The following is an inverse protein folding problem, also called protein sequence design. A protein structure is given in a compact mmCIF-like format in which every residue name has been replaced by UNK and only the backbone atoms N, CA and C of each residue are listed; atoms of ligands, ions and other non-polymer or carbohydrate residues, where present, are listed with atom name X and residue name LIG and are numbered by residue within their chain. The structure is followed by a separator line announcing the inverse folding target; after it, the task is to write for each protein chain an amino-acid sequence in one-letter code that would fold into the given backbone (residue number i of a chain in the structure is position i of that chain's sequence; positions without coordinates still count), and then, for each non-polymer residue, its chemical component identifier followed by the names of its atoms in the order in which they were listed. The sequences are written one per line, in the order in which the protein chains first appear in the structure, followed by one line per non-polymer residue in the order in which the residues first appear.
data_IF_465642840193
#
_entry.id   IF_465642840193
#
_cell.length_a   1.000
_cell.length_b   1.000
_cell.length_c   1.000
_cell.angle_alpha   90.00
_cell.angle_beta   90.00
_cell.angle_gamma   90.00
#
_symmetry.space_group_name_H-M   'P 1'
#
loop_
_entity.id
_entity.type
_entity.pdbx_description
1 polymer ?
#
# COMPACT_ATOMS: atom_id res chain seq x y z
N UNK A 1 10.50 30.02 -6.36
CA UNK A 1 10.86 29.61 -6.18
C UNK A 1 11.00 28.67 -5.57
N UNK A 2 11.16 28.14 -5.41
CA UNK A 2 11.40 27.15 -5.01
C UNK A 2 12.09 26.89 -4.64
N UNK A 3 11.63 26.48 -4.35
CA UNK A 3 11.64 26.12 -3.62
C UNK A 3 11.99 24.85 -3.38
N UNK A 4 11.84 24.79 -3.10
CA UNK A 4 12.27 23.57 -2.84
C UNK A 4 11.99 23.74 -2.68
N UNK A 5 11.77 23.27 -3.03
CA UNK A 5 12.51 22.35 -3.08
C UNK A 5 13.21 21.59 -2.44
N UNK A 6 13.22 21.88 -2.30
CA UNK A 6 14.02 21.56 -1.69
C UNK A 6 14.41 20.82 -1.16
N UNK A 7 14.32 21.25 -0.35
CA UNK A 7 14.84 20.85 0.59
C UNK A 7 14.42 20.14 1.17
N UNK A 8 13.23 19.26 1.17
CA UNK A 8 12.47 18.22 1.23
C UNK A 8 13.04 17.00 0.93
N UNK A 9 14.65 16.90 0.00
CA UNK A 9 14.67 15.93 -0.03
C UNK A 9 15.48 14.75 1.24
N UNK A 10 15.87 15.59 2.66
CA UNK A 10 15.76 14.70 3.72
C UNK A 10 15.17 13.86 4.51
N UNK A 11 14.01 14.80 4.11
CA UNK A 11 12.87 13.91 4.77
C UNK A 11 12.19 12.97 4.35
N UNK A 12 12.60 12.41 2.70
CA UNK A 12 11.58 11.55 2.30
C UNK A 12 11.03 10.35 2.88
N UNK A 13 12.24 9.89 4.02
CA UNK A 13 11.41 8.62 4.31
C UNK A 13 10.53 8.93 5.40
N UNK A 14 10.17 9.83 5.66
CA UNK A 14 9.01 10.57 6.75
C UNK A 14 8.27 10.42 5.83
N UNK A 15 8.32 10.89 4.55
CA UNK A 15 6.95 11.08 3.98
C UNK A 15 6.48 10.51 3.04
N UNK A 16 6.95 9.02 2.54
CA UNK A 16 6.78 7.67 2.53
C UNK A 16 5.86 7.00 2.84
N UNK A 17 5.61 6.87 4.05
CA UNK A 17 4.48 6.00 4.73
C UNK A 17 3.70 7.50 4.89
N UNK A 18 2.10 7.07 4.62
CA UNK A 18 1.04 8.09 4.74
C UNK A 18 -0.44 6.95 5.49
N UNK A 19 -1.03 6.63 6.52
CA UNK A 19 -2.23 6.38 6.75
C UNK A 19 -3.43 7.10 7.22
N UNK A 20 -4.36 6.22 5.96
CA UNK A 20 -5.29 7.58 5.38
C UNK A 20 -6.44 6.77 5.55
N UNK A 21 -7.58 7.12 5.74
CA UNK A 21 -8.94 6.45 5.67
C UNK A 21 -9.55 5.51 4.64
N UNK A 22 -9.88 4.52 4.87
CA UNK A 22 -10.82 4.46 3.95
C UNK A 22 -11.49 4.76 2.84
N UNK A 23 -12.23 5.79 3.40
CA UNK A 23 -12.83 6.64 2.00
C UNK A 23 -11.76 6.91 0.99
N UNK A 24 -10.42 7.62 2.29
CA UNK A 24 -9.60 8.79 1.20
C UNK A 24 -8.84 7.25 0.37
N UNK A 25 -8.85 6.32 0.77
CA UNK A 25 -8.46 4.95 -0.13
C UNK A 25 -9.14 4.80 -1.22
N UNK A 26 -10.34 4.85 -1.49
CA UNK A 26 -11.45 4.85 -2.05
C UNK A 26 -11.21 5.54 -3.40
N UNK A 27 -11.27 6.74 -3.23
CA UNK A 27 -11.12 7.75 -3.86
C UNK A 27 -9.96 8.07 -4.92
N UNK A 28 -8.41 7.53 -4.08
CA UNK A 28 -7.81 7.26 -4.78
C UNK A 28 -7.75 6.53 -5.81
N UNK A 29 -8.13 5.08 -5.71
CA UNK A 29 -8.80 3.91 -6.23
C UNK A 29 -9.68 4.37 -7.53
N UNK A 30 -10.17 5.86 -7.62
CA UNK A 30 -11.25 5.85 -8.62
C UNK A 30 -10.29 7.49 -9.78
N UNK A 31 -9.14 7.85 -8.64
CA UNK A 31 -9.07 8.82 -9.37
C UNK A 31 -7.88 8.69 -10.10
N UNK A 32 -6.59 7.78 -10.13
CA UNK A 32 -5.41 7.80 -10.43
C UNK A 32 -5.02 6.28 -10.22
N UNK A 33 -3.95 5.87 -11.02
CA UNK A 33 -3.60 4.95 -11.60
C UNK A 33 -3.05 4.70 -9.82
N UNK A 34 -3.02 3.47 -9.10
CA UNK A 34 -2.69 2.96 -7.83
C UNK A 34 -2.53 1.90 -7.59
N UNK A 35 -1.47 0.76 -7.13
CA UNK A 35 -1.27 -0.54 -7.01
C UNK A 35 -2.16 -0.98 -5.26
N UNK A 36 -2.93 -1.57 -5.58
CA UNK A 36 -3.59 -1.90 -4.39
C UNK A 36 -3.19 -3.63 -3.63
N UNK A 37 -2.64 -3.66 -2.72
CA UNK A 37 -1.85 -4.58 -2.22
C UNK A 37 -2.24 -5.32 -0.99
N UNK A 38 -2.85 -6.17 -1.81
CA UNK A 38 -3.54 -7.09 -0.02
C UNK A 38 -2.36 -7.74 0.34
N UNK A 39 -2.28 -7.68 1.76
CA UNK A 39 -0.82 -8.71 2.20
C UNK A 39 -1.23 -9.49 3.29
N UNK A 40 -2.83 -9.84 3.09
CA UNK A 40 -2.98 -11.37 3.57
C UNK A 40 -2.64 -12.69 3.34
N UNK A 41 -3.12 -13.61 3.65
CA UNK A 41 -2.56 -15.25 3.05
C UNK A 41 -3.70 -15.47 1.69
N UNK A 42 -3.56 -16.43 1.37
CA UNK A 42 -4.20 -16.74 -0.24
C UNK A 42 -4.80 -16.79 0.14
N UNK A 43 -5.72 -17.59 1.24
CA UNK A 43 -6.75 -18.58 1.11
C UNK A 43 -7.83 -17.74 2.00
N UNK A 44 -7.50 -16.64 2.45
CA UNK A 44 -8.34 -15.05 2.87
C UNK A 44 -8.12 -14.37 1.17
N UNK A 45 -7.37 -14.48 0.61
CA UNK A 45 -8.00 -13.66 -0.94
C UNK A 45 -8.54 -13.87 -1.56
N UNK A 46 -8.29 -15.43 -1.86
CA UNK A 46 -9.80 -16.22 -2.39
C UNK A 46 -11.12 -16.25 -2.35
N UNK A 47 -11.04 -15.95 -0.46
CA UNK A 47 -12.41 -16.01 -0.25
C UNK A 47 -12.61 -14.52 -0.14
N UNK A 48 -12.19 -13.49 -0.55
CA UNK A 48 -12.47 -12.01 -0.97
C UNK A 48 -11.64 -11.08 -1.08
N UNK A 49 -11.61 -10.31 -1.62
CA UNK A 49 -10.55 -8.84 -1.81
C UNK A 49 -11.11 -7.67 -2.24
N UNK A 50 -10.48 -6.95 -2.06
CA UNK A 50 -11.19 -5.31 -2.97
C UNK A 50 -10.60 -6.05 -4.15
N UNK A 51 -11.57 -5.44 -4.99
CA UNK A 51 -11.46 -5.52 -6.50
C UNK A 51 -10.27 -4.98 -7.23
N UNK A 52 -9.75 -5.38 -7.90
CA UNK A 52 -8.21 -5.11 -8.93
C UNK A 52 -6.96 -5.17 -7.44
N UNK A 53 -7.46 -5.45 -6.45
CA UNK A 53 -6.20 -6.12 -5.43
C UNK A 53 -5.31 -7.24 -6.03
N UNK A 54 -3.75 -6.96 -5.82
CA UNK A 54 -2.96 -8.04 -6.27
C UNK A 54 -2.29 -8.48 -4.52
N UNK A 55 -2.19 -9.96 -4.24
CA UNK A 55 -1.78 -10.44 -3.29
C UNK A 55 -0.01 -10.39 -3.14
N UNK A 56 0.31 -9.83 -2.18
CA UNK A 56 1.51 -9.72 -1.54
C UNK A 56 1.73 -10.28 -0.08
N UNK A 57 1.19 -11.56 0.29
CA UNK A 57 1.51 -11.77 1.91
C UNK A 57 2.84 -10.88 2.46
N UNK A 58 2.13 -10.12 3.98
CA UNK A 58 3.38 -9.77 4.49
C UNK A 58 4.63 -10.77 4.98
N UNK A 59 4.49 -12.12 5.27
CA UNK A 59 5.91 -12.77 5.29
C UNK A 59 6.54 -13.23 4.35
N UNK A 60 5.90 -12.66 2.55
CA UNK A 60 7.15 -13.16 2.05
C UNK A 60 7.54 -11.91 0.86
N UNK A 61 7.37 -10.49 2.18
CA UNK A 61 7.62 -9.22 1.24
C UNK A 61 9.53 -9.30 1.11
N UNK A 62 9.76 -9.34 0.20
CA UNK A 62 11.36 -9.16 -0.05
C UNK A 62 11.52 -8.15 -1.31
N UNK A 63 12.55 -7.58 -2.02
CA UNK A 63 13.05 -6.81 -2.97
C UNK A 63 12.50 -7.31 -4.11
N UNK A 64 12.49 -8.80 -4.76
CA UNK A 64 12.33 -9.54 -5.69
C UNK A 64 10.72 -9.84 -5.46
N UNK A 65 10.12 -10.06 -4.84
CA UNK A 65 8.82 -10.44 -4.56
C UNK A 65 7.90 -9.18 -4.61
N UNK A 66 8.50 -8.04 -4.18
CA UNK A 66 7.77 -6.64 -4.07
C UNK A 66 7.64 -6.08 -5.75
N UNK A 67 9.08 -6.19 -6.27
CA UNK A 67 9.51 -5.87 -7.63
C UNK A 67 8.46 -6.22 -8.55
N UNK A 68 7.96 -7.97 -8.22
CA UNK A 68 7.53 -8.65 -9.07
C UNK A 68 5.90 -7.72 -9.47
N UNK A 69 5.70 -6.90 -8.33
CA UNK A 69 3.87 -6.74 -8.27
C UNK A 69 3.86 -5.19 -8.06
N UNK A 70 4.79 -4.59 -7.73
CA UNK A 70 4.63 -3.15 -7.57
C UNK A 70 6.75 -2.90 -8.61
N UNK A 71 6.55 -2.17 -9.77
CA UNK A 71 7.61 -2.36 -10.31
C UNK A 71 8.31 -0.87 -10.91
N UNK A 72 7.69 0.36 -10.12
CA UNK A 72 8.34 1.21 -10.06
C UNK A 72 8.21 1.38 -8.37
N UNK A 73 9.39 1.88 -8.10
CA UNK A 73 10.11 2.39 -6.77
C UNK A 73 8.99 3.78 -6.32
N UNK A 74 8.69 4.44 -6.96
CA UNK A 74 7.45 5.81 -6.94
C UNK A 74 5.76 5.24 -7.37
N UNK A 75 5.89 3.87 -7.06
CA UNK A 75 4.32 3.78 -7.77
C UNK A 75 3.79 4.11 -6.88
N UNK A 76 2.50 4.45 -6.73
CA UNK A 76 1.81 4.72 -5.14
C UNK A 76 0.35 3.53 -5.00
N UNK A 77 0.96 2.66 -3.71
CA UNK A 77 0.84 1.48 -3.58
C UNK A 77 -0.13 2.08 -2.34
N UNK A 78 -1.40 1.25 -2.23
CA UNK A 78 -2.22 0.97 -1.22
C UNK A 78 -2.22 -0.11 -0.61
N UNK A 79 -2.30 -0.25 0.63
CA UNK A 79 -1.88 -1.20 1.24
C UNK A 79 -2.95 -1.77 2.44
N UNK A 80 -3.26 -2.59 2.46
CA UNK A 80 -4.78 -3.61 3.52
C UNK A 80 -4.43 -4.43 3.87
N UNK A 81 -4.64 -5.65 5.28
CA UNK A 81 -4.86 -6.94 5.46
C UNK A 81 -6.36 -6.74 5.75
N UNK A 82 -6.35 -7.91 6.92
CA UNK A 82 -7.87 -7.72 7.48
C UNK A 82 -8.24 -7.08 8.48
N UNK A 83 -6.95 -6.65 9.39
CA UNK A 83 -7.48 -5.65 10.80
C UNK A 83 -6.69 -4.62 10.96
N UNK A 84 -5.44 -4.23 9.66
CA UNK A 84 -4.85 -3.29 9.96
C UNK A 84 -3.49 -3.48 10.35
N UNK A 85 -3.06 -4.58 11.06
CA UNK A 85 -1.94 -5.39 11.99
C UNK A 85 -1.04 -5.69 11.24
N UNK A 86 -0.99 -6.17 9.58
CA UNK A 86 0.07 -6.71 8.76
C UNK A 86 0.50 -5.41 8.22
N UNK A 87 -0.71 -5.15 7.63
CA UNK A 87 -0.56 -4.17 6.68
C UNK A 87 0.27 -2.94 7.03
N UNK A 88 0.43 -2.90 8.18
CA UNK A 88 1.55 -1.65 9.05
C UNK A 88 2.70 -2.12 8.86
N UNK A 89 2.70 -3.35 8.87
CA UNK A 89 4.28 -3.89 9.44
C UNK A 89 4.77 -4.45 7.56
N UNK A 90 4.10 -4.51 6.85
CA UNK A 90 3.89 -4.16 5.24
C UNK A 90 4.55 -3.18 4.87
N UNK A 91 3.55 -2.29 5.03
CA UNK A 91 4.32 -0.97 4.75
C UNK A 91 5.62 -0.35 4.75
N UNK A 92 5.80 -1.10 6.13
CA UNK A 92 6.87 -0.66 7.00
C UNK A 92 8.13 -1.69 5.90
N UNK A 93 8.39 -2.50 5.53
CA UNK A 93 8.78 -3.47 4.98
C UNK A 93 8.87 -3.05 3.65
N UNK A 94 8.00 -2.27 2.83
CA UNK A 94 7.74 -2.05 1.30
C UNK A 94 9.10 -0.33 1.45
N UNK A 95 8.79 0.52 2.29
CA UNK A 95 9.51 1.53 2.45
C UNK A 95 11.03 1.63 3.27
N UNK A 96 11.35 0.38 3.66
CA UNK A 96 12.88 -0.22 3.79
C UNK A 96 13.22 -0.73 2.68
N UNK A 97 12.99 -1.22 1.72
CA UNK A 97 13.30 -1.90 0.53
C UNK A 97 13.07 -0.69 -0.15
N UNK A 98 12.78 0.39 -0.14
CA UNK A 98 13.10 2.02 -1.19
C UNK A 98 11.45 2.32 -1.71
N UNK A 99 10.49 1.43 -1.42
CA UNK A 99 9.05 2.29 -1.96
C UNK A 99 9.01 3.76 -1.12
N UNK A 100 8.48 4.61 -2.44
CA UNK A 100 8.33 6.18 -1.64
C UNK A 100 7.05 6.66 -1.45
N UNK A 101 5.87 5.47 -1.93
CA UNK A 101 4.47 6.46 -2.05
C UNK A 101 3.09 5.08 -1.41
N UNK A 102 3.94 4.87 0.08
CA UNK A 102 2.59 3.76 0.74
C UNK A 102 1.73 4.28 1.41
N UNK A 103 1.09 4.01 1.09
CA UNK A 103 -0.50 4.60 1.75
C UNK A 103 -0.97 2.78 2.59
N UNK A 104 -1.36 3.34 3.77
CA UNK A 104 -1.64 1.82 4.66
C UNK A 104 -3.19 2.57 4.84
N UNK A 105 -4.60 1.82 4.66
CA UNK A 105 -5.37 2.07 4.95
C UNK A 105 -6.71 1.13 5.88
N UNK A 106 -5.98 0.11 6.76
CA UNK A 106 -6.64 -0.77 7.57
C UNK A 106 -6.69 -2.31 6.77
N UNK A 107 -8.18 -2.61 7.15
CA UNK A 107 -8.63 -3.70 6.71
C UNK A 107 -9.31 -3.66 6.46
N UNK A 108 -10.12 -4.91 5.31
CA UNK A 108 -10.69 -5.47 4.76
C UNK A 108 -12.15 -5.59 5.81
N UNK A 109 -11.76 -6.14 7.28
CA UNK A 109 -13.12 -6.20 8.12
C UNK A 109 -13.96 -5.00 7.94
N UNK A 110 -13.17 -3.54 7.85
CA UNK A 110 -14.32 -2.57 7.94
C UNK A 110 -14.80 -1.80 6.36
N UNK A 111 -14.09 -2.48 5.63
CA UNK A 111 -14.32 -1.65 4.44
C UNK A 111 -16.09 -1.85 3.78
N UNK A 112 -16.11 -0.65 3.79
CA UNK A 112 -17.99 -0.15 3.27
C UNK A 112 -17.78 -0.43 1.74
N UNK A 113 -17.18 -1.25 0.72
CA UNK A 113 -17.24 -0.63 -0.60
C UNK A 113 -17.21 -2.46 -0.86
N UNK A 114 -16.93 -2.62 -2.38
CA UNK A 114 -17.12 -3.57 -3.36
C UNK A 114 -16.15 -4.87 -2.97
N UNK A 115 -16.30 -5.73 -2.58
CA UNK A 115 -15.42 -7.15 -2.51
C UNK A 115 -15.62 -7.94 -3.37
N UNK A 116 -14.59 -8.54 -4.48
CA UNK A 116 -15.07 -9.56 -5.64
C UNK A 116 -14.20 -11.15 -4.79
#
# INVERSE_FOLDING_TARGET
MLLVLTGCGGSTAGNAYHQISQEEAKKMMDKQEVIILDVREQDEFDAGHIPGAVLLPVGTITKDTAAAVIPEPDSVVLVYCRSGNRSKMASKALIDIGYTAVYEFGGINTWPYEVE
#
